data_IF_221214581969
#
_entry.id   IF_221214581969
#
_cell.length_a   1.000
_cell.length_b   1.000
_cell.length_c   1.000
_cell.angle_alpha   90.00
_cell.angle_beta   90.00
_cell.angle_gamma   90.00
#
_symmetry.space_group_name_H-M   'P 1'
#
loop_
_entity.id
_entity.type
_entity.pdbx_description
1 polymer ?
#
# COMPACT_ATOMS: atom_id res chain seq x y z
N UNK A 1 18.78 -3.25 -5.75
CA UNK A 1 17.59 -3.16 -6.27
C UNK A 1 16.83 -1.99 -6.70
N UNK A 2 16.01 -1.23 -7.15
CA UNK A 2 15.46 -0.45 -7.60
C UNK A 2 13.50 -0.92 -7.14
N UNK A 3 13.52 0.08 -6.17
CA UNK A 3 11.55 0.42 -5.80
C UNK A 3 11.30 1.55 -6.42
N UNK A 4 9.96 1.66 -6.91
CA UNK A 4 9.09 2.49 -7.39
C UNK A 4 7.86 3.01 -6.40
N UNK A 5 7.64 4.18 -6.53
CA UNK A 5 6.44 4.61 -5.59
C UNK A 5 5.39 4.79 -6.63
N UNK A 6 4.57 3.72 -6.55
CA UNK A 6 3.41 3.37 -7.74
C UNK A 6 1.95 3.84 -7.12
N UNK A 7 2.18 4.26 -5.76
CA UNK A 7 0.43 4.72 -4.92
C UNK A 7 0.63 4.98 -3.83
N UNK A 8 -0.59 5.40 -3.57
CA UNK A 8 -0.64 5.51 -2.07
C UNK A 8 -1.84 5.46 -0.86
N UNK A 9 -1.42 4.87 0.39
CA UNK A 9 -2.50 4.59 0.96
C UNK A 9 -4.01 5.69 1.42
N UNK A 10 -4.89 5.40 0.96
CA UNK A 10 -5.90 6.30 1.50
C UNK A 10 -6.74 6.45 2.50
N UNK A 11 -6.90 4.99 3.06
CA UNK A 11 -7.44 4.43 4.33
C UNK A 11 -8.45 3.52 4.32
N UNK A 12 -9.26 3.08 4.80
CA UNK A 12 -9.68 1.62 5.23
C UNK A 12 -10.84 1.28 4.63
N UNK A 13 -10.91 -0.06 4.74
CA UNK A 13 -12.15 -0.30 3.87
C UNK A 13 -12.37 -1.84 4.66
N UNK A 14 -14.12 -1.80 5.62
CA UNK A 14 -14.75 -3.08 5.47
C UNK A 14 -14.10 -3.06 7.54
N UNK A 15 -14.30 -4.10 7.74
CA UNK A 15 -13.47 -5.10 8.87
C UNK A 15 -12.66 -5.96 8.98
N UNK A 16 -11.93 -6.12 7.98
CA UNK A 16 -10.80 -7.21 8.02
C UNK A 16 -9.69 -6.74 7.27
N UNK A 17 -9.42 -5.59 7.62
CA UNK A 17 -8.18 -4.78 7.76
C UNK A 17 -7.63 -4.40 6.12
N UNK A 18 -8.41 -4.23 4.73
CA UNK A 18 -7.86 -3.87 3.60
C UNK A 18 -7.98 -2.71 3.62
N UNK A 19 -6.48 -2.21 3.00
CA UNK A 19 -6.46 -0.73 3.01
C UNK A 19 -6.90 -0.49 1.27
N UNK A 20 -7.30 0.87 1.31
CA UNK A 20 -7.83 1.68 -0.08
C UNK A 20 -6.56 1.99 -0.69
N UNK A 21 -6.29 1.98 -1.38
CA UNK A 21 -5.25 2.29 -2.32
C UNK A 21 -5.36 3.70 -3.52
N UNK A 22 -4.88 4.63 -3.96
CA UNK A 22 -4.83 5.59 -5.37
C UNK A 22 -3.33 4.96 -5.95
N UNK A 23 -3.69 4.75 -6.78
CA UNK A 23 -2.56 4.62 -7.95
C UNK A 23 -2.14 5.64 -8.86
N UNK A 24 -0.73 6.33 -8.51
CA UNK A 24 0.02 7.44 -8.88
C UNK A 24 -0.66 7.68 -10.32
N UNK A 25 -0.83 6.72 -10.97
CA UNK A 25 -0.74 6.09 -12.67
C UNK A 25 -2.20 6.67 -13.38
N UNK A 26 -2.72 6.18 -12.17
CA UNK A 26 -4.52 5.67 -12.43
C UNK A 26 -4.72 4.62 -12.76
N UNK A 27 -3.50 3.72 -13.08
CA UNK A 27 -3.76 2.34 -13.44
C UNK A 27 -3.71 0.95 -12.22
N UNK A 28 -4.76 0.62 -12.02
CA UNK A 28 -4.46 -0.61 -11.00
C UNK A 28 -4.16 -1.87 -11.11
N UNK A 29 -4.00 -3.00 -12.50
CA UNK A 29 -3.38 -3.79 -12.84
C UNK A 29 -2.46 -4.49 -12.88
N UNK A 30 -1.78 -3.60 -12.61
CA UNK A 30 0.19 -3.97 -11.84
C UNK A 30 -0.34 -4.80 -10.14
N UNK A 31 -1.11 -4.15 -9.59
CA UNK A 31 -1.28 -4.41 -8.65
C UNK A 31 -1.59 -5.85 -8.55
N UNK A 32 -2.44 -6.21 -9.09
CA UNK A 32 -2.97 -8.00 -9.13
C UNK A 32 -1.88 -8.71 -8.91
N UNK A 33 -0.89 -8.18 -9.62
CA UNK A 33 0.42 -9.37 -9.68
C UNK A 33 1.76 -9.17 -8.54
N UNK A 34 1.13 -8.47 -7.67
CA UNK A 34 1.99 -8.13 -7.00
C UNK A 34 2.18 -9.28 -5.66
N UNK A 35 3.03 -9.44 -5.02
CA UNK A 35 3.14 -10.42 -4.26
C UNK A 35 3.59 -9.79 -2.93
N UNK A 36 4.64 -8.80 -3.08
CA UNK A 36 5.06 -8.05 -1.84
C UNK A 36 5.35 -6.35 -2.00
N UNK A 37 4.76 -5.79 -1.02
CA UNK A 37 5.35 -4.39 -1.55
C UNK A 37 5.65 -3.47 -0.34
N UNK A 38 6.69 -2.94 -0.24
CA UNK A 38 6.60 -1.65 0.99
C UNK A 38 5.64 -0.74 0.93
N UNK A 39 5.51 -0.35 2.13
CA UNK A 39 5.22 1.26 2.70
C UNK A 39 6.04 1.70 3.56
N UNK A 40 6.04 3.15 2.86
CA UNK A 40 6.86 3.87 3.20
C UNK A 40 6.29 5.21 4.00
N UNK A 41 6.51 5.09 5.30
CA UNK A 41 5.21 6.24 6.09
C UNK A 41 5.47 7.53 6.16
N UNK A 42 4.76 8.45 5.92
CA UNK A 42 5.41 9.65 5.93
C UNK A 42 6.24 10.33 7.57
N UNK A 43 7.23 11.07 7.48
CA UNK A 43 7.99 11.02 8.28
C UNK A 43 6.94 12.27 9.00
N UNK A 44 7.46 12.58 10.22
CA UNK A 44 6.55 13.60 11.00
C UNK A 44 7.59 14.68 11.62
N UNK A 45 7.45 15.65 11.41
CA UNK A 45 8.35 16.68 11.96
C UNK A 45 10.09 16.96 11.42
N UNK A 46 10.78 17.19 12.17
CA UNK A 46 12.45 17.15 11.40
C UNK A 46 12.87 15.44 11.53
N UNK A 47 11.86 14.65 11.40
CA UNK A 47 13.00 12.84 11.31
C UNK A 47 13.41 13.42 9.57
N UNK A 48 14.44 13.06 9.38
CA UNK A 48 15.31 12.76 7.92
C UNK A 48 15.04 11.01 7.39
N UNK A 49 14.63 9.70 8.09
CA UNK A 49 14.47 9.04 8.03
C UNK A 49 12.73 8.18 7.96
N UNK A 50 12.32 7.89 6.71
CA UNK A 50 11.11 7.41 6.36
C UNK A 50 10.94 5.87 6.62
N UNK A 51 10.55 5.24 7.73
CA UNK A 51 10.28 4.09 8.03
C UNK A 51 9.74 3.54 6.99
N UNK A 52 11.03 2.04 6.00
CA UNK A 52 9.56 1.32 5.12
C UNK A 52 9.54 0.13 5.69
N UNK A 53 8.93 -0.59 5.58
CA UNK A 53 8.05 -2.02 5.99
C UNK A 53 7.53 -2.57 4.63
N UNK A 54 8.24 -3.85 4.73
CA UNK A 54 7.60 -4.70 3.54
C UNK A 54 6.48 -5.54 4.09
N UNK A 55 5.73 -5.43 3.21
CA UNK A 55 4.37 -6.58 3.68
C UNK A 55 3.96 -7.28 2.43
N UNK A 56 3.44 -9.05 2.59
CA UNK A 56 3.06 -9.42 1.55
C UNK A 56 1.64 -9.00 1.29
N UNK A 57 1.37 -9.53 0.06
CA UNK A 57 0.06 -9.30 -0.36
C UNK A 57 -0.72 -10.30 -0.12
N UNK A 58 -1.93 -10.27 0.33
CA UNK A 58 -2.69 -11.80 0.45
C UNK A 58 -3.91 -11.61 -0.41
N UNK A 59 -4.58 -9.97 -0.46
CA UNK A 59 -5.03 -10.11 -1.56
C UNK A 59 -5.87 -8.53 -2.38
N UNK A 60 -6.03 -8.76 -3.64
CA UNK A 60 -6.08 -7.29 -4.00
C UNK A 60 -7.32 -7.19 -5.09
N UNK A 61 -7.98 -6.35 -4.83
CA UNK A 61 -9.51 -6.11 -5.36
C UNK A 61 -9.76 -4.71 -6.35
N UNK A 62 -9.65 -4.76 -7.43
CA UNK A 62 -9.57 -3.84 -8.11
C UNK A 62 -11.36 -3.19 -8.41
N UNK A 63 -11.31 -1.98 -8.04
CA UNK A 63 -12.45 -1.20 -8.67
C UNK A 63 -12.40 0.33 -9.05
N UNK A 64 -13.42 0.71 -9.49
CA UNK A 64 -13.53 1.45 -10.48
C UNK A 64 -12.25 3.06 -10.51
N UNK A 65 -12.06 2.94 -9.19
CA UNK A 65 -12.07 4.31 -9.02
C UNK A 65 -10.33 4.03 -7.87
N UNK A 66 -10.85 2.97 -7.06
CA UNK A 66 -9.47 2.80 -6.61
C UNK A 66 -9.22 1.48 -6.34
N UNK A 67 -8.54 0.86 -5.70
CA UNK A 67 -7.72 -0.76 -4.90
C UNK A 67 -7.84 -1.17 -3.18
N UNK A 68 -8.09 -2.03 -3.73
CA UNK A 68 -8.10 -2.37 -2.28
C UNK A 68 -6.97 -3.95 -2.07
N UNK A 69 -6.34 -3.59 -0.87
CA UNK A 69 -5.40 -4.59 -0.73
C UNK A 69 -5.23 -5.31 0.71
N UNK A 70 -5.45 -6.37 0.84
CA UNK A 70 -5.50 -7.49 2.42
C UNK A 70 -3.71 -7.70 2.20
N UNK A 71 -2.98 -6.88 3.23
CA UNK A 71 -1.26 -7.35 3.54
C UNK A 71 -1.69 -8.39 4.73
N UNK A 72 -0.71 -9.37 4.75
CA UNK A 72 -0.50 -10.09 5.78
C UNK A 72 0.02 -9.68 6.80
N UNK A 73 -0.42 -9.43 8.29
CA UNK A 73 -0.69 -9.39 9.80
C UNK A 73 -1.31 -7.78 9.45
N UNK A 74 -2.28 -7.57 8.58
CA UNK A 74 -3.08 -6.54 9.07
C UNK A 74 -4.67 -7.28 8.65
N UNK A 75 -4.81 -7.02 9.83
CA UNK A 75 -6.02 -8.11 10.47
C UNK A 75 -7.14 -7.23 10.44
N UNK A 76 -6.95 -5.83 11.02
CA UNK A 76 -7.87 -5.25 11.46
C UNK A 76 -8.27 -3.50 10.77
N UNK A 77 -9.12 -2.70 11.33
CA UNK A 77 -9.35 -1.44 10.59
C UNK A 77 -8.41 -0.73 11.05
N UNK A 78 -8.01 -0.95 12.63
CA UNK A 78 -6.99 0.00 13.43
C UNK A 78 -5.97 -0.30 13.05
N UNK A 79 -5.28 -1.57 12.75
CA UNK A 79 -3.45 -1.89 12.19
C UNK A 79 -3.91 -0.93 10.64
N UNK A 80 -4.80 -1.29 9.77
CA UNK A 80 -4.56 -0.70 8.62
C UNK A 80 -4.71 0.57 8.83
N UNK A 81 -5.20 1.15 9.80
CA UNK A 81 -5.82 3.14 9.77
C UNK A 81 -4.37 3.45 9.79
N UNK A 82 -3.06 2.73 10.67
CA UNK A 82 -1.96 3.14 11.16
C UNK A 82 -1.02 3.48 9.79
N UNK A 83 -2.00 2.82 8.34
CA UNK A 83 -0.90 2.72 7.39
C UNK A 83 -0.82 3.70 6.49
N UNK A 84 -2.49 4.98 6.99
CA UNK A 84 -2.58 6.01 6.05
C UNK A 84 -1.51 6.78 6.13
N UNK A 85 -2.03 7.21 4.44
CA UNK A 85 -1.02 8.09 3.97
C UNK A 85 0.60 7.95 3.87
N UNK A 86 0.89 6.23 3.71
CA UNK A 86 1.82 5.84 3.05
C UNK A 86 1.75 5.35 1.73
N UNK A 87 3.67 5.82 1.54
CA UNK A 87 3.46 5.50 -0.01
C UNK A 87 3.91 4.06 -0.33
N UNK A 88 3.33 3.61 -1.86
CA UNK A 88 3.48 2.25 -1.77
C UNK A 88 4.20 2.09 -2.74
N UNK A 89 5.35 1.31 -2.49
CA UNK A 89 6.53 1.06 -3.06
C UNK A 89 6.59 0.00 -3.78
N UNK A 90 6.54 -0.50 -5.16
CA UNK A 90 6.47 -1.59 -5.96
C UNK A 90 8.44 -1.67 -6.55
N UNK A 91 8.77 -3.58 -6.77
CA UNK A 91 9.92 -3.82 -7.39
C UNK A 91 9.59 -3.00 -8.38
N UNK A 92 11.35 -2.06 -9.47
CA UNK A 92 10.56 -1.83 -10.63
C UNK A 92 10.08 -2.58 -11.94
N UNK A 93 11.13 -4.18 -11.61
CA UNK A 93 10.44 -4.81 -12.94
C UNK A 93 8.76 -5.10 -12.40
N UNK A 94 8.31 -5.54 -11.51
CA UNK A 94 6.95 -5.41 -10.97
C UNK A 94 5.80 -3.88 -11.57
N UNK A 95 6.51 -3.06 -11.55
CA UNK A 95 5.39 -1.95 -12.11
C UNK A 95 4.95 -1.81 -13.65
#
# INVERSE_FOLDING_TARGET
MDWLITGRVRGTFGLEGFIKIESCSGEYEHFLNLKEIKLQLPSKGTETQHPEISYQVEECVIRNADALLKLRGIDSPEAAKKLHGADILVPRDMA
#
